data_IF_596569175992
#
_entry.id   IF_596569175992
#
_cell.length_a   1.000
_cell.length_b   1.000
_cell.length_c   1.000
_cell.angle_alpha   90.00
_cell.angle_beta   90.00
_cell.angle_gamma   90.00
#
_symmetry.space_group_name_H-M   'P 1'
#
loop_
_entity.id
_entity.type
_entity.pdbx_description
1 polymer ?
#
# COMPACT_ATOMS: atom_id res chain seq x y z
N UNK A 1 -6.36 0.70 -20.46
CA UNK A 1 -7.56 -0.29 -20.08
C UNK A 1 -7.18 -1.92 -20.03
N UNK A 2 -6.82 -2.27 -20.75
CA UNK A 2 -6.16 -3.68 -20.86
C UNK A 2 -5.17 -4.39 -19.17
N UNK A 3 -3.84 -3.46 -19.34
CA UNK A 3 -3.36 -3.55 -18.40
C UNK A 3 -3.69 -3.96 -16.72
N UNK A 4 -5.28 -2.68 -16.68
CA UNK A 4 -5.56 -2.80 -15.57
C UNK A 4 -6.67 -3.36 -14.98
N UNK A 5 -7.45 -4.26 -15.53
CA UNK A 5 -7.87 -5.49 -15.67
C UNK A 5 -7.40 -6.69 -16.01
N UNK A 6 -6.41 -7.18 -16.40
CA UNK A 6 -5.59 -8.00 -16.57
C UNK A 6 -4.84 -7.92 -14.87
N UNK A 7 -3.82 -7.25 -14.85
CA UNK A 7 -3.23 -7.28 -13.69
C UNK A 7 -3.89 -7.70 -12.41
N UNK A 8 -5.57 -7.06 -12.22
CA UNK A 8 -6.23 -6.99 -10.85
C UNK A 8 -6.76 -9.09 -11.18
N UNK A 9 -7.51 -9.52 -12.19
CA UNK A 9 -7.30 -11.01 -12.86
C UNK A 9 -6.10 -11.86 -12.21
N UNK A 10 -5.05 -11.23 -12.43
CA UNK A 10 -3.79 -12.10 -12.41
C UNK A 10 -3.48 -11.82 -10.45
N UNK A 11 -3.72 -11.01 -9.59
CA UNK A 11 -3.39 -10.31 -8.55
C UNK A 11 -4.27 -11.30 -7.91
N UNK A 12 -5.85 -11.51 -8.06
CA UNK A 12 -6.86 -12.06 -7.58
C UNK A 12 -6.58 -13.82 -7.66
N UNK A 13 -6.03 -14.39 -8.90
CA UNK A 13 -5.49 -15.84 -9.15
C UNK A 13 -4.35 -15.75 -8.38
N UNK A 14 -3.07 -15.18 -8.23
CA UNK A 14 -1.95 -15.57 -6.91
C UNK A 14 -2.67 -15.38 -6.06
N UNK A 15 -3.50 -14.35 -5.14
CA UNK A 15 -3.88 -14.85 -3.99
C UNK A 15 -4.63 -15.78 -3.84
N UNK A 16 -5.59 -15.99 -4.87
CA UNK A 16 -6.13 -17.78 -4.54
C UNK A 16 -5.78 -18.98 -4.29
N UNK A 17 -4.11 -18.71 -5.08
CA UNK A 17 -3.02 -19.96 -4.99
C UNK A 17 -2.82 -19.79 -3.81
N UNK A 18 -2.32 -18.54 -3.01
CA UNK A 18 -1.94 -18.47 -1.56
C UNK A 18 -2.70 -19.04 -0.66
N UNK A 19 -3.98 -19.19 -0.58
CA UNK A 19 -4.66 -19.66 -0.21
C UNK A 19 -5.15 -21.30 -0.58
N UNK A 20 -4.69 -21.77 -1.60
CA UNK A 20 -4.72 -23.42 -1.75
C UNK A 20 -3.56 -23.67 -1.18
N UNK A 21 -2.62 -23.29 -1.41
CA UNK A 21 -1.11 -23.77 -1.02
C UNK A 21 -1.36 -23.34 0.81
N UNK A 22 -2.22 -22.59 1.50
CA UNK A 22 -1.90 -22.41 3.25
C UNK A 22 -2.81 -23.75 3.33
N UNK A 23 -3.90 -23.80 2.70
CA UNK A 23 -4.92 -24.98 2.97
C UNK A 23 -4.26 -26.25 2.86
N UNK A 24 -3.22 -26.36 1.67
CA UNK A 24 -2.48 -27.77 1.81
C UNK A 24 -1.58 -27.98 2.83
N UNK A 25 -0.69 -26.98 3.26
CA UNK A 25 0.49 -27.24 3.76
C UNK A 25 0.47 -25.92 5.21
N UNK A 26 0.12 -25.63 5.90
CA UNK A 26 0.54 -24.24 7.09
C UNK A 26 1.68 -23.95 7.17
N UNK A 27 2.66 -25.15 7.46
CA UNK A 27 3.93 -24.67 7.52
C UNK A 27 5.16 -24.44 6.47
N UNK A 28 4.53 -24.89 5.04
CA UNK A 28 5.34 -24.45 4.21
C UNK A 28 5.18 -22.73 3.36
N UNK A 29 5.80 -22.08 4.15
CA UNK A 29 5.67 -20.45 3.85
C UNK A 29 6.73 -20.07 2.54
N UNK A 30 7.13 -21.05 1.67
CA UNK A 30 8.22 -21.17 0.52
C UNK A 30 7.02 -20.59 -0.84
N UNK A 31 5.75 -20.73 -0.83
CA UNK A 31 4.86 -20.55 -2.04
C UNK A 31 4.30 -19.40 -1.89
N UNK A 32 3.97 -18.79 -0.17
CA UNK A 32 3.60 -17.26 -0.34
C UNK A 32 4.82 -16.05 -0.37
N UNK A 33 6.11 -16.75 -0.24
CA UNK A 33 6.49 -15.74 -0.96
C UNK A 33 7.04 -14.95 -2.54
N UNK A 34 7.18 -16.43 -2.94
CA UNK A 34 6.92 -16.62 -4.23
C UNK A 34 5.86 -16.12 -4.88
N UNK A 35 4.77 -16.25 -4.69
CA UNK A 35 3.56 -15.98 -5.08
C UNK A 35 3.26 -14.20 -4.36
N UNK A 36 4.12 -13.87 -3.36
CA UNK A 36 4.22 -12.57 -2.93
C UNK A 36 4.81 -11.46 -3.72
N UNK A 37 6.17 -11.99 -4.33
CA UNK A 37 7.06 -11.72 -5.30
C UNK A 37 6.54 -11.73 -6.78
N UNK A 38 5.35 -13.26 -7.08
CA UNK A 38 4.82 -12.61 -8.29
C UNK A 38 3.41 -11.41 -8.29
N UNK A 39 2.71 -11.53 -6.87
CA UNK A 39 1.67 -10.22 -6.83
C UNK A 39 2.32 -9.31 -6.96
N UNK A 40 3.30 -9.10 -6.53
CA UNK A 40 4.14 -7.55 -6.32
C UNK A 40 4.76 -7.04 -7.76
N UNK A 41 5.29 -7.93 -8.28
CA UNK A 41 5.64 -7.65 -10.02
C UNK A 41 4.39 -7.57 -10.91
N UNK A 42 3.46 -7.98 -10.66
CA UNK A 42 2.31 -7.34 -11.43
C UNK A 42 1.40 -6.12 -10.98
N UNK A 43 1.73 -6.15 -9.69
CA UNK A 43 1.45 -4.78 -9.21
C UNK A 43 1.89 -3.63 -9.80
N UNK A 44 3.19 -3.69 -10.24
CA UNK A 44 4.30 -3.02 -10.52
C UNK A 44 3.83 -2.24 -12.12
N UNK A 45 2.82 -2.52 -12.84
CA UNK A 45 2.48 -2.15 -13.58
C UNK A 45 1.19 -1.65 -13.29
N UNK A 46 0.38 -2.28 -12.39
CA UNK A 46 -1.10 -1.57 -11.66
C UNK A 46 -1.07 -0.01 -11.88
N UNK A 47 -0.08 0.66 -11.11
CA UNK A 47 0.01 1.68 -10.41
C UNK A 47 0.01 2.89 -11.54
N UNK A 48 1.44 3.08 -12.55
CA UNK A 48 1.83 3.90 -13.58
C UNK A 48 0.61 3.82 -14.70
N UNK A 49 -0.24 2.72 -15.05
CA UNK A 49 -1.64 2.15 -15.91
C UNK A 49 -2.54 3.15 -14.94
N UNK A 50 -3.02 2.79 -14.15
CA UNK A 50 -3.89 3.92 -13.35
C UNK A 50 -3.84 5.31 -13.85
N UNK A 51 -2.50 5.46 -12.97
CA UNK A 51 -2.16 7.28 -12.97
C UNK A 51 -2.45 7.63 -14.32
N UNK A 52 -1.78 6.93 -15.71
CA UNK A 52 -1.84 7.61 -16.87
C UNK A 52 -3.44 7.61 -17.62
N UNK A 53 -4.37 6.98 -16.79
CA UNK A 53 -6.32 7.01 -17.22
C UNK A 53 -6.82 7.67 -16.26
N UNK A 54 -6.32 8.06 -15.18
CA UNK A 54 -7.26 9.37 -14.91
C UNK A 54 -7.47 10.66 -15.50
N UNK A 55 -5.84 11.40 -16.21
CA UNK A 55 -6.35 12.84 -17.09
C UNK A 55 -7.31 12.72 -18.06
N UNK A 56 -7.62 11.17 -18.62
CA UNK A 56 -8.32 10.62 -19.80
C UNK A 56 -9.88 10.60 -19.71
N UNK A 57 -9.88 10.67 -18.21
CA UNK A 57 -11.11 9.92 -17.64
C UNK A 57 -11.73 11.70 -17.57
N UNK A 58 -11.45 12.52 -16.93
CA UNK A 58 -11.94 13.62 -16.68
C UNK A 58 -11.17 15.33 -17.35
N UNK A 59 -10.40 15.11 -17.92
CA UNK A 59 -10.04 16.14 -18.63
C UNK A 59 -9.13 17.43 -17.90
N UNK A 60 -8.51 18.32 -18.32
CA UNK A 60 -7.86 19.19 -17.89
C UNK A 60 -8.06 20.23 -16.61
N UNK A 61 -9.43 20.59 -16.93
CA UNK A 61 -10.21 21.12 -15.76
C UNK A 61 -10.63 21.09 -14.49
N UNK A 62 -10.95 19.43 -14.76
CA UNK A 62 -11.23 18.32 -13.49
C UNK A 62 -9.84 17.97 -12.75
N UNK A 63 -8.74 17.65 -13.60
CA UNK A 63 -7.63 17.03 -13.46
C UNK A 63 -7.26 16.90 -11.46
N UNK A 64 -7.20 18.33 -11.42
CA UNK A 64 -7.11 18.93 -9.94
C UNK A 64 -7.97 18.19 -8.85
N UNK A 65 -8.98 18.36 -9.00
CA UNK A 65 -9.90 17.70 -8.34
C UNK A 65 -10.13 16.47 -8.44
N UNK A 66 -10.06 15.84 -9.19
CA UNK A 66 -9.93 14.31 -9.42
C UNK A 66 -8.66 13.97 -8.83
N UNK A 67 -7.40 14.19 -9.21
CA UNK A 67 -6.36 13.58 -8.49
C UNK A 67 -6.45 13.90 -6.81
N UNK A 68 -7.21 15.01 -6.28
CA UNK A 68 -6.91 15.03 -5.14
C UNK A 68 -8.07 13.97 -4.51
N UNK A 69 -9.07 13.94 -4.96
CA UNK A 69 -10.22 12.80 -4.58
C UNK A 69 -9.28 11.47 -4.28
N UNK A 70 -8.90 10.85 -6.17
CA UNK A 70 -7.82 9.36 -5.54
C UNK A 70 -6.89 9.43 -4.81
N UNK A 71 -6.02 10.53 -4.45
CA UNK A 71 -5.38 10.10 -3.28
C UNK A 71 -5.92 10.28 -1.94
N UNK A 72 -7.18 11.40 -1.45
CA UNK A 72 -7.89 10.65 -0.42
C UNK A 72 -8.51 9.14 -0.74
N UNK A 73 -9.08 8.68 -1.54
CA UNK A 73 -9.64 7.39 -0.91
C UNK A 73 -8.28 6.74 -1.50
N UNK A 74 -7.06 6.94 -2.00
CA UNK A 74 -5.97 5.70 -1.60
C UNK A 74 -5.57 5.60 -0.17
N UNK A 75 -5.58 7.37 0.45
CA UNK A 75 -5.25 7.40 1.81
C UNK A 75 -6.34 6.78 2.62
N UNK A 76 -7.33 6.84 2.53
CA UNK A 76 -8.28 6.69 3.24
C UNK A 76 -8.26 4.53 3.24
N UNK A 77 -8.57 3.97 2.19
CA UNK A 77 -8.12 3.11 2.14
C UNK A 77 -6.97 2.23 2.74
N UNK A 78 -5.72 3.20 2.65
CA UNK A 78 -4.76 2.52 3.27
C UNK A 78 -5.15 2.52 5.01
N UNK A 79 -5.51 3.21 5.42
CA UNK A 79 -5.61 3.69 6.91
C UNK A 79 -6.77 2.28 7.06
N UNK A 80 -7.97 1.63 6.53
CA UNK A 80 -9.17 1.23 6.96
C UNK A 80 -7.90 -0.46 6.49
N UNK A 81 -7.25 -0.55 5.91
CA UNK A 81 -6.30 -1.77 5.60
C UNK A 81 -5.86 -1.82 6.71
N UNK A 82 -4.83 -0.81 7.33
CA UNK A 82 -3.75 -1.60 8.54
C UNK A 82 -4.92 -1.34 9.76
N UNK A 83 -5.81 -0.73 9.81
CA UNK A 83 -6.52 -0.59 10.94
C UNK A 83 -6.85 -1.58 11.44
N UNK A 84 -8.12 -1.93 10.26
CA UNK A 84 -9.00 -2.46 10.47
C UNK A 84 -9.42 -3.84 9.98
N UNK A 85 -9.01 -4.27 8.73
CA UNK A 85 -8.99 -5.50 7.52
C UNK A 85 -8.86 -6.73 8.51
N UNK A 86 -7.36 -6.19 8.99
CA UNK A 86 -6.90 -7.93 9.86
C UNK A 86 -7.89 -8.38 10.90
N UNK A 87 -8.45 -7.38 12.16
CA UNK A 87 -9.08 -7.09 13.03
C UNK A 87 -10.52 -8.21 12.88
N UNK A 88 -11.15 -7.35 11.93
CA UNK A 88 -12.75 -7.42 11.45
C UNK A 88 -12.36 -8.54 10.65
N UNK A 89 -11.84 -9.32 9.96
CA UNK A 89 -12.05 -10.42 9.29
C UNK A 89 -11.68 -11.59 10.40
N UNK A 90 -10.61 -11.34 11.37
CA UNK A 90 -10.53 -12.40 12.24
C UNK A 90 -11.71 -12.21 12.90
N UNK A 91 -12.38 -11.54 13.57
CA UNK A 91 -14.16 -11.48 14.27
C UNK A 91 -15.09 -11.65 13.38
N UNK A 92 -14.89 -11.68 12.57
CA UNK A 92 -16.70 -11.98 11.58
C UNK A 92 -16.42 -13.99 10.67
N UNK A 93 -14.82 -14.14 10.54
CA UNK A 93 -14.95 -15.17 10.11
C UNK A 93 -13.94 -16.23 11.33
N UNK A 94 -14.51 -16.05 12.34
CA UNK A 94 -13.58 -17.31 13.27
C UNK A 94 -13.17 -18.42 12.46
N UNK A 95 -11.97 -19.04 13.01
CA UNK A 95 -11.30 -20.68 12.30
C UNK A 95 -12.35 -21.58 12.08
N UNK A 96 -12.61 -22.17 11.33
CA UNK A 96 -13.59 -23.49 11.11
C UNK A 96 -12.86 -24.43 10.81
N UNK A 97 -13.79 -25.85 10.32
CA UNK A 97 -12.92 -26.91 10.12
C UNK A 97 -14.57 -27.59 8.80
N UNK A 98 -13.86 -27.76 7.99
CA UNK A 98 -14.98 -27.71 7.09
C UNK A 98 -14.08 -29.19 6.57
N UNK A 99 -15.39 -30.38 6.78
CA UNK A 99 -14.86 -31.90 6.51
C UNK A 99 -15.22 -31.93 5.31
N UNK A 100 -14.77 -32.34 3.92
CA UNK A 100 -15.58 -32.61 2.56
C UNK A 100 -15.25 -33.98 2.70
N UNK A 101 -15.97 -35.39 2.47
CA UNK A 101 -15.64 -36.47 2.02
C UNK A 101 -15.06 -36.79 2.76
N UNK A 102 -13.66 -37.02 2.44
CA UNK A 102 -12.08 -37.68 3.06
C UNK A 102 -11.30 -36.46 3.34
N UNK A 103 -11.60 -35.19 3.43
CA UNK A 103 -10.79 -34.27 3.32
C UNK A 103 -10.85 -33.23 4.66
N UNK A 104 -10.57 -33.12 5.46
CA UNK A 104 -10.60 -32.10 6.78
C UNK A 104 -9.43 -31.05 6.31
N UNK A 105 -10.08 -30.02 6.04
CA UNK A 105 -9.99 -28.34 6.22
C UNK A 105 -10.00 -28.11 7.24
N UNK A 106 -8.40 -27.80 7.55
CA UNK A 106 -8.61 -26.35 9.04
C UNK A 106 -8.58 -25.12 8.12
N UNK A 107 -9.86 -24.41 8.11
CA UNK A 107 -9.60 -22.92 7.41
C UNK A 107 -9.22 -21.90 8.67
N UNK A 108 -8.59 -20.84 8.61
CA UNK A 108 -7.78 -20.35 9.62
C UNK A 108 -8.56 -18.55 9.36
N UNK A 109 -8.85 -18.16 10.28
CA UNK A 109 -9.38 -16.64 10.04
C UNK A 109 -8.49 -15.69 8.64
N UNK A 110 -6.75 -15.93 8.87
CA UNK A 110 -5.77 -15.22 7.60
C UNK A 110 -6.58 -15.78 6.03
N UNK A 111 -6.84 -17.14 6.13
CA UNK A 111 -7.21 -17.82 4.62
C UNK A 111 -8.47 -16.94 4.23
N UNK A 112 -9.20 -16.29 5.38
CA UNK A 112 -10.52 -15.52 4.83
C UNK A 112 -9.92 -14.06 4.50
N UNK A 113 -9.36 -13.17 4.85
CA UNK A 113 -8.80 -12.34 4.85
C UNK A 113 -7.92 -12.19 3.09
N UNK A 114 -6.88 -13.74 2.61
CA UNK A 114 -6.69 -13.36 1.43
C UNK A 114 -7.67 -14.07 -0.04
N UNK A 115 -8.51 -14.52 0.66
CA UNK A 115 -10.36 -15.23 -0.23
C UNK A 115 -10.76 -13.61 -0.22
N UNK A 116 -10.92 -12.70 0.75
CA UNK A 116 -11.13 -11.45 0.60
C UNK A 116 -10.81 -10.64 -0.31
N UNK A 117 -9.85 -10.26 -0.01
CA UNK A 117 -8.60 -9.49 -0.95
C UNK A 117 -8.79 -9.85 -2.65
N UNK A 118 -8.87 -11.03 -2.91
CA UNK A 118 -8.95 -11.88 -4.13
C UNK A 118 -10.11 -11.53 -4.68
N UNK A 119 -11.72 -11.69 -3.80
CA UNK A 119 -12.53 -11.07 -4.30
C UNK A 119 -12.64 -9.13 -4.45
N UNK A 120 -11.50 -8.91 -4.03
CA UNK A 120 -11.97 -7.47 -4.14
C UNK A 120 -11.20 -6.89 -5.61
N UNK A 121 -10.03 -7.96 -5.93
CA UNK A 121 -9.25 -7.61 -6.72
C UNK A 121 -10.37 -8.05 -8.35
N UNK A 122 -11.46 -8.75 -8.37
CA UNK A 122 -12.00 -9.40 -9.29
C UNK A 122 -13.34 -8.12 -9.56
N UNK A 123 -13.80 -8.13 -8.39
CA UNK A 123 -14.91 -7.39 -7.87
C UNK A 123 -14.06 -5.50 -8.99
N UNK A 124 -12.89 -5.05 -8.77
CA UNK A 124 -11.88 -4.15 -8.92
C UNK A 124 -11.91 -4.36 -10.75
N UNK A 125 -11.73 -5.55 -10.95
CA UNK A 125 -11.16 -5.75 -12.48
C UNK A 125 -12.98 -6.00 -13.26
N UNK A 126 -13.91 -6.26 -12.50
CA UNK A 126 -15.24 -5.90 -13.48
C UNK A 126 -15.76 -4.43 -13.41
N UNK A 127 -15.47 -3.60 -12.55
CA UNK A 127 -15.52 -2.21 -12.67
C UNK A 127 -14.69 -1.72 -13.60
N UNK A 128 -13.82 -2.34 -13.53
CA UNK A 128 -12.79 -1.37 -15.05
C UNK A 128 -13.26 -1.86 -16.15
N UNK A 129 -13.84 -3.60 -16.46
CA UNK A 129 -14.74 -3.63 -17.67
C UNK A 129 -15.73 -2.90 -17.63
N UNK A 130 -16.39 -2.17 -16.80
CA UNK A 130 -17.96 -1.21 -16.92
C UNK A 130 -17.36 0.06 -17.40
N UNK A 131 -16.16 0.17 -17.11
CA UNK A 131 -15.55 1.56 -17.89
C UNK A 131 -15.65 1.62 -19.61
N UNK A 132 -16.03 2.50 -20.06
CA UNK A 132 -16.01 2.15 -21.70
C UNK A 132 -15.07 2.18 -22.34
N UNK A 133 -14.65 1.35 -22.88
CA UNK A 133 -12.88 1.65 -23.53
C UNK A 133 -12.66 2.71 -24.44
N UNK A 134 -13.72 3.67 -25.19
CA UNK A 134 -13.39 4.62 -25.93
C UNK A 134 -13.39 5.63 -24.83
N UNK A 135 -13.47 5.75 -23.20
CA UNK A 135 -13.06 6.72 -22.85
C UNK A 135 -11.43 6.67 -22.27
N UNK A 136 -10.78 5.66 -22.44
CA UNK A 136 -9.48 5.27 -22.27
C UNK A 136 -8.48 5.21 -23.37
N UNK A 137 -9.07 5.26 -24.52
CA UNK A 137 -8.33 5.49 -25.85
C UNK A 137 -7.63 6.59 -25.81
N UNK A 138 -6.56 7.04 -26.49
CA UNK A 138 -5.70 7.98 -26.77
C UNK A 138 -6.04 7.90 -28.25
N UNK A 139 -6.64 9.56 -28.95
CA UNK A 139 -7.15 9.40 -30.15
C UNK A 139 -5.38 9.64 -30.63
N UNK A 140 -4.75 8.57 -30.96
CA UNK A 140 -3.31 8.34 -31.68
C UNK A 140 -3.93 8.27 -33.41
N UNK A 141 -3.83 9.64 -33.59
CA UNK A 141 -4.19 9.82 -35.22
C UNK A 141 -3.23 8.33 -36.08
N UNK A 142 -1.98 7.95 -35.94
CA UNK A 142 -1.00 7.16 -36.70
C UNK A 142 -0.88 5.83 -35.88
N UNK A 143 -1.99 4.96 -35.85
CA UNK A 143 -1.60 3.60 -35.47
C UNK A 143 -1.43 3.03 -36.80
N UNK A 144 0.04 2.95 -37.08
CA UNK A 144 0.56 2.00 -37.54
C UNK A 144 0.32 0.96 -36.98
N UNK A 145 -0.17 0.05 -38.10
CA UNK A 145 -0.48 -1.44 -37.81
C UNK A 145 0.85 -2.23 -37.52
N UNK A 146 0.84 -2.39 -36.34
CA UNK A 146 1.54 -3.19 -35.66
C UNK A 146 2.34 -5.07 -36.26
N UNK A 147 3.04 -4.91 -37.29
CA UNK A 147 3.53 -5.66 -38.57
C UNK A 147 4.92 -6.27 -37.01
N UNK A 148 4.80 -7.91 -37.07
CA UNK A 148 4.63 -8.86 -36.10
C UNK A 148 6.75 -8.83 -36.07
N UNK A 149 7.54 -8.44 -36.27
CA UNK A 149 8.56 -8.30 -36.86
C UNK A 149 9.31 -7.70 -35.28
N UNK A 150 8.79 -6.41 -34.50
CA UNK A 150 9.52 -5.41 -34.00
C UNK A 150 8.95 -5.33 -32.32
N UNK A 151 9.12 -6.91 -32.02
CA UNK A 151 8.94 -6.78 -30.39
C UNK A 151 10.06 -5.97 -30.02
N UNK A 152 11.57 -6.06 -30.31
CA UNK A 152 12.91 -5.88 -29.93
C UNK A 152 12.90 -4.18 -30.16
N UNK A 153 12.28 -4.11 -30.43
CA UNK A 153 12.24 -2.35 -31.38
C UNK A 153 11.30 -1.43 -30.00
N UNK A 154 9.92 -2.46 -30.15
CA UNK A 154 8.97 -1.66 -29.25
C UNK A 154 10.12 -1.29 -27.73
N UNK A 155 10.54 -2.74 -27.25
CA UNK A 155 11.65 -2.83 -26.12
C UNK A 155 11.83 -1.95 -26.03
N UNK A 156 13.64 -1.93 -27.32
CA UNK A 156 14.13 -0.18 -27.20
C UNK A 156 13.74 0.95 -26.96
N UNK A 157 12.70 1.34 -27.38
CA UNK A 157 11.88 2.19 -27.18
C UNK A 157 11.38 2.82 -26.10
N UNK A 158 10.51 2.03 -25.46
CA UNK A 158 10.18 1.95 -23.68
C UNK A 158 11.87 1.96 -23.01
N UNK A 159 12.65 1.35 -23.16
CA UNK A 159 14.00 1.87 -22.36
C UNK A 159 14.65 3.05 -22.59
N UNK A 160 14.38 3.12 -24.28
CA UNK A 160 14.66 4.77 -23.97
C UNK A 160 14.13 5.73 -23.51
N UNK A 161 12.76 5.54 -23.12
CA UNK A 161 12.09 6.43 -22.62
C UNK A 161 12.35 6.67 -21.23
N UNK A 162 11.93 5.56 -20.44
CA UNK A 162 12.44 5.13 -19.19
C UNK A 162 13.62 5.70 -18.66
N UNK A 163 14.87 5.50 -19.66
CA UNK A 163 16.05 6.14 -19.16
C UNK A 163 16.22 7.75 -19.38
N UNK A 164 16.04 8.69 -20.27
CA UNK A 164 15.51 9.59 -20.53
C UNK A 164 15.34 10.55 -19.67
N UNK A 165 13.33 9.67 -19.03
CA UNK A 165 12.89 10.15 -17.68
C UNK A 165 13.88 10.34 -16.53
N UNK A 166 14.97 8.74 -16.63
CA UNK A 166 15.52 9.22 -15.15
C UNK A 166 16.56 10.21 -15.63
N UNK A 167 17.10 10.52 -16.42
CA UNK A 167 18.12 11.62 -17.17
C UNK A 167 17.86 12.66 -16.92
N UNK A 168 16.19 13.17 -16.88
CA UNK A 168 15.66 14.42 -16.74
C UNK A 168 15.64 14.41 -15.31
N UNK A 169 14.87 13.14 -14.26
CA UNK A 169 14.72 13.63 -12.82
C UNK A 169 15.68 14.21 -12.27
N UNK A 170 17.14 13.08 -13.14
CA UNK A 170 18.78 13.14 -12.06
C UNK A 170 19.41 14.67 -12.56
N UNK A 171 18.96 15.67 -13.39
CA UNK A 171 19.40 17.23 -13.74
C UNK A 171 18.50 17.69 -13.09
N UNK A 172 17.74 17.88 -12.89
CA UNK A 172 16.70 18.83 -12.38
C UNK A 172 16.89 18.44 -10.78
N UNK A 173 17.69 19.31 -9.79
CA UNK A 173 17.85 19.37 -8.11
C UNK A 173 16.54 18.66 -7.25
N UNK A 174 15.69 19.91 -7.58
CA UNK A 174 14.25 19.71 -6.96
C UNK A 174 13.44 18.66 -7.32
N UNK A 175 13.58 18.35 -8.26
CA UNK A 175 12.92 16.70 -8.80
C UNK A 175 13.43 15.79 -8.68
N UNK A 176 14.54 15.38 -8.59
CA UNK A 176 15.85 14.68 -7.71
C UNK A 176 15.06 14.55 -6.40
N UNK A 177 15.44 15.75 -5.66
CA UNK A 177 15.17 15.30 -4.21
C UNK A 177 13.37 15.20 -4.08
N UNK A 178 12.60 15.75 -4.55
CA UNK A 178 11.13 15.57 -4.58
C UNK A 178 11.28 13.90 -4.84
N UNK A 179 11.60 13.21 -5.62
CA UNK A 179 11.46 11.55 -5.88
C UNK A 179 12.51 11.16 -5.10
N UNK A 180 13.09 11.28 -4.18
CA UNK A 180 13.94 10.87 -3.25
C UNK A 180 13.53 11.15 -2.14
N UNK A 181 13.02 11.88 -1.29
CA UNK A 181 11.58 12.21 -0.89
C UNK A 181 10.77 11.62 -0.40
N UNK A 182 10.12 10.70 -1.73
CA UNK A 182 8.62 10.21 -1.72
C UNK A 182 8.89 9.35 -1.48
N UNK A 183 10.04 8.64 -2.23
CA UNK A 183 10.59 6.90 -2.18
C UNK A 183 11.05 6.56 -0.58
N UNK A 184 11.28 7.84 0.04
CA UNK A 184 11.64 7.22 1.67
C UNK A 184 10.45 7.36 2.65
N UNK A 185 9.67 8.44 2.49
CA UNK A 185 8.31 8.26 3.07
C UNK A 185 7.32 7.44 2.61
N UNK A 186 7.64 6.87 1.78
CA UNK A 186 7.02 5.76 1.47
C UNK A 186 7.27 4.44 1.57
N UNK A 187 8.72 3.85 1.87
CA UNK A 187 9.29 2.93 2.92
C UNK A 187 9.05 3.21 3.98
N UNK A 188 9.27 4.44 4.77
CA UNK A 188 9.05 4.53 6.29
C UNK A 188 7.30 3.90 6.62
N UNK A 189 6.74 4.45 5.88
CA UNK A 189 5.39 4.41 5.88
C UNK A 189 4.73 2.65 5.63
N UNK A 190 5.38 1.87 4.46
CA UNK A 190 5.00 0.99 4.69
C UNK A 190 6.28 -0.39 5.99
N UNK A 191 7.43 0.42 6.27
CA UNK A 191 8.09 -0.18 7.38
C UNK A 191 6.95 -0.22 8.65
N UNK A 192 6.19 0.99 8.82
CA UNK A 192 5.05 1.06 9.96
C UNK A 192 4.15 0.23 9.98
N UNK A 193 3.73 -0.32 8.71
CA UNK A 193 2.50 -0.88 8.38
C UNK A 193 3.32 -2.33 8.46
N UNK A 194 4.33 -3.31 8.47
CA UNK A 194 4.71 -4.23 8.18
C UNK A 194 5.37 -4.79 9.58
N UNK A 195 6.06 -3.79 10.68
CA UNK A 195 7.11 -3.63 11.84
C UNK A 195 5.89 -3.78 12.65
N UNK A 196 5.02 -3.31 12.73
CA UNK A 196 3.89 -2.42 13.98
C UNK A 196 3.39 -3.92 14.94
N UNK A 197 3.17 -5.03 14.09
CA UNK A 197 2.65 -6.07 14.77
C UNK A 197 3.98 -6.69 15.68
N UNK A 198 4.85 -6.65 15.04
CA UNK A 198 6.00 -7.00 15.79
C UNK A 198 6.44 -5.69 16.91
N UNK A 199 6.11 -5.01 16.85
CA UNK A 199 6.93 -3.94 17.74
C UNK A 199 5.78 -4.41 19.15
N UNK A 200 4.57 -4.71 18.74
CA UNK A 200 3.62 -4.65 19.58
C UNK A 200 3.58 -6.44 20.48
N UNK A 201 3.88 -6.79 19.73
CA UNK A 201 4.61 -8.88 20.22
C UNK A 201 5.53 -8.34 21.05
N UNK A 202 6.70 -8.06 20.12
CA UNK A 202 8.22 -8.32 20.40
C UNK A 202 9.25 -6.95 21.59
N UNK A 203 7.84 -6.24 21.89
CA UNK A 203 8.50 -4.77 22.07
C UNK A 203 7.55 -4.41 23.60
N UNK A 204 6.38 -4.53 23.15
CA UNK A 204 5.62 -4.01 23.89
C UNK A 204 4.48 -5.43 24.60
N UNK A 205 5.44 -6.40 24.05
CA UNK A 205 4.70 -7.91 24.96
C UNK A 205 3.23 -7.59 25.19
N UNK A 206 2.62 -6.98 23.96
CA UNK A 206 0.79 -7.09 23.69
C UNK A 206 0.04 -8.01 22.64
N UNK A 207 -1.18 -8.45 22.69
CA UNK A 207 -1.04 -9.33 21.81
C UNK A 207 -1.10 -8.53 20.80
N UNK A 208 -1.28 -9.06 19.18
CA UNK A 208 -1.24 -8.32 18.60
C UNK A 208 -2.56 -8.05 17.57
N UNK A 209 -3.59 -8.23 18.16
CA UNK A 209 -4.75 -8.04 18.27
C UNK A 209 -5.17 -6.45 18.63
N UNK A 210 -3.78 -5.76 19.40
CA UNK A 210 -3.60 -4.62 19.72
C UNK A 210 -2.78 -3.41 19.28
N UNK A 211 -2.29 -4.05 18.04
CA UNK A 211 -1.59 -3.29 16.65
C UNK A 211 -2.60 -2.36 16.37
N UNK A 212 -4.03 -2.65 16.26
CA UNK A 212 -4.95 -1.45 15.96
C UNK A 212 -5.10 -0.42 16.70
N UNK A 213 -4.73 -0.39 18.40
CA UNK A 213 -4.69 0.79 18.90
C UNK A 213 -3.39 1.50 18.44
N UNK A 214 -2.74 1.04 18.15
CA UNK A 214 -0.99 1.65 17.79
C UNK A 214 -1.34 2.61 16.58
N UNK A 215 -1.79 1.94 15.72
CA UNK A 215 -2.48 2.74 14.15
C UNK A 215 -3.38 3.11 14.26
N UNK A 216 -4.39 3.25 14.51
CA UNK A 216 -5.29 4.02 15.02
C UNK A 216 -4.61 5.69 15.10
N UNK A 217 -4.62 5.89 16.10
CA UNK A 217 -3.57 7.65 15.59
C UNK A 217 -3.10 8.00 14.16
N UNK A 218 -2.12 7.10 13.90
CA UNK A 218 -1.58 7.03 12.37
C UNK A 218 -2.48 7.31 11.63
N UNK A 219 -3.41 6.05 10.98
CA UNK A 219 -4.49 6.74 10.39
C UNK A 219 -4.74 7.95 10.78
N UNK A 220 -5.52 8.21 11.52
CA UNK A 220 -6.20 8.99 12.04
C UNK A 220 -5.98 10.61 11.66
N UNK A 221 -4.61 10.79 11.59
CA UNK A 221 -2.95 11.65 11.24
C UNK A 221 -3.19 11.74 9.49
N UNK A 222 -3.20 10.52 8.86
CA UNK A 222 -3.01 10.52 7.86
C UNK A 222 -4.07 11.13 7.31
N UNK A 223 -5.25 10.89 7.19
CA UNK A 223 -7.07 11.00 6.73
C UNK A 223 -6.90 12.46 7.01
N UNK A 224 -6.97 12.72 8.58
CA UNK A 224 -6.94 14.35 8.71
C UNK A 224 -6.04 15.22 7.90
N UNK A 225 -4.76 14.83 8.17
CA UNK A 225 -3.16 15.38 7.19
C UNK A 225 -4.17 15.79 5.59
N UNK A 226 -4.42 14.85 5.18
CA UNK A 226 -5.17 14.52 3.75
C UNK A 226 -6.46 15.62 3.62
N UNK A 227 -7.40 16.04 4.23
CA UNK A 227 -8.19 17.17 4.37
C UNK A 227 -8.15 18.78 4.61
N UNK A 228 -6.75 18.64 5.92
CA UNK A 228 -5.84 19.73 6.33
C UNK A 228 -5.16 20.32 5.27
N UNK A 229 -4.70 19.45 4.50
CA UNK A 229 -3.26 19.69 4.31
C UNK A 229 -3.20 20.93 2.75
N UNK A 230 -4.18 20.66 2.22
CA UNK A 230 -4.77 21.76 1.17
C UNK A 230 -4.49 23.21 1.81
N UNK A 231 -5.43 23.36 2.79
CA UNK A 231 -5.66 24.81 3.16
C UNK A 231 -4.28 25.22 3.93
N UNK A 232 -3.08 24.45 4.48
CA UNK A 232 -2.18 24.79 4.98
C UNK A 232 -1.06 25.20 3.89
N UNK A 233 -1.27 23.95 2.87
CA UNK A 233 -0.16 24.51 1.97
C UNK A 233 -0.30 25.75 1.20
N UNK A 234 -1.76 26.37 1.21
CA UNK A 234 -2.10 27.79 0.59
C UNK A 234 -1.33 28.80 1.52
N UNK A 235 -1.22 28.44 2.69
CA UNK A 235 -0.94 29.66 3.76
C UNK A 235 0.67 29.46 3.43
N UNK A 236 1.35 27.94 3.68
CA UNK A 236 2.89 28.28 4.47
C UNK A 236 3.87 28.21 2.68
N UNK A 237 3.41 27.53 2.30
CA UNK A 237 3.63 27.24 0.76
C UNK A 237 4.48 25.69 0.79
N UNK A 238 4.24 24.87 0.06
CA UNK A 238 4.90 23.58 -0.52
C UNK A 238 6.16 23.13 0.61
N UNK A 239 7.41 23.82 -0.19
CA UNK A 239 8.70 23.27 0.41
C UNK A 239 8.56 23.60 1.53
N UNK A 240 8.02 24.51 2.31
CA UNK A 240 8.48 24.36 3.40
C UNK A 240 7.66 23.61 4.49
N UNK A 241 6.45 23.35 3.90
CA UNK A 241 5.65 22.37 4.24
C UNK A 241 6.09 20.73 4.48
N UNK A 242 6.58 20.30 3.17
CA UNK A 242 7.50 19.32 2.74
C UNK A 242 8.99 19.11 3.97
N UNK A 243 9.42 20.15 3.98
CA UNK A 243 10.78 20.00 4.98
C UNK A 243 10.05 20.01 6.47
N UNK A 244 9.58 20.62 6.75
CA UNK A 244 8.98 20.69 7.96
C UNK A 244 8.63 19.32 8.50
N UNK A 245 7.75 18.49 7.70
CA UNK A 245 6.88 17.02 7.96
C UNK A 245 8.03 16.15 7.58
N UNK A 246 9.47 16.21 6.94
CA UNK A 246 10.13 15.30 7.04
C UNK A 246 11.27 15.65 8.31
N UNK A 247 11.43 17.08 8.71
CA UNK A 247 12.18 16.99 10.31
C UNK A 247 10.95 16.36 11.41
N UNK A 248 9.99 16.89 11.56
CA UNK A 248 8.94 15.77 12.38
C UNK A 248 8.97 14.68 12.07
N UNK A 249 8.72 13.69 11.42
CA UNK A 249 8.95 12.45 10.68
C UNK A 249 10.33 12.02 11.33
N UNK A 250 11.55 12.43 11.05
CA UNK A 250 12.97 11.68 11.43
C UNK A 250 12.72 11.98 12.84
N UNK A 251 12.19 13.28 13.70
CA UNK A 251 12.21 13.45 15.01
C UNK A 251 11.35 12.25 15.84
N UNK A 252 10.19 11.97 15.44
CA UNK A 252 9.66 10.94 15.76
C UNK A 252 9.73 9.64 15.79
N UNK A 253 10.58 9.48 14.56
CA UNK A 253 11.29 7.98 14.78
C UNK A 253 12.18 7.73 15.63
N UNK A 254 13.27 9.02 15.69
CA UNK A 254 14.41 8.80 16.52
C UNK A 254 13.73 8.92 17.68
N UNK A 255 13.10 8.95 18.51
CA UNK A 255 12.20 9.64 19.62
C UNK A 255 12.10 8.14 20.16
N UNK A 256 11.04 7.33 18.92
CA UNK A 256 10.70 5.70 19.67
C UNK A 256 11.82 5.15 20.42
N UNK A 257 12.79 4.74 19.54
CA UNK A 257 13.75 4.08 20.64
C UNK A 257 14.37 4.58 22.19
N UNK A 258 14.66 6.12 22.12
CA UNK A 258 14.66 6.87 23.39
C UNK A 258 13.95 6.28 24.25
N UNK A 259 12.03 6.65 23.83
CA UNK A 259 11.15 6.26 25.06
C UNK A 259 11.09 5.20 25.45
N UNK A 260 11.60 3.78 24.63
CA UNK A 260 11.81 2.44 24.94
C UNK A 260 12.92 2.11 25.84
N UNK A 261 14.01 2.64 25.57
CA UNK A 261 15.36 3.01 26.52
C UNK A 261 15.08 3.79 28.07
N UNK A 262 14.30 4.96 27.85
CA UNK A 262 13.80 5.51 29.23
C UNK A 262 13.01 4.80 30.41
N UNK A 263 12.43 3.94 29.30
CA UNK A 263 10.63 3.36 29.66
C UNK A 263 11.51 1.83 30.64
N UNK A 264 12.23 1.50 29.95
CA UNK A 264 13.31 -0.12 30.34
C UNK A 264 14.48 0.43 31.53
N UNK A 265 14.61 1.69 31.73
CA UNK A 265 15.17 2.62 32.53
C UNK A 265 14.61 3.01 33.58
N UNK A 266 13.41 3.37 34.03
CA UNK A 266 12.34 4.16 34.88
C UNK A 266 11.78 3.01 35.28
N UNK A 267 11.16 1.89 34.71
CA UNK A 267 10.32 0.59 35.56
C UNK A 267 10.78 -0.85 34.98
N UNK A 268 12.17 -0.87 35.07
CA UNK A 268 12.72 -2.45 34.88
C UNK A 268 12.15 -3.30 33.45
N UNK A 269 11.92 -4.56 34.21
CA UNK A 269 11.43 -5.45 33.22
C UNK A 269 10.12 -5.29 33.13
N UNK A 270 9.35 -4.55 33.92
CA UNK A 270 7.98 -3.97 33.72
C UNK A 270 7.41 -2.76 33.00
N UNK A 271 9.17 -2.18 32.33
CA UNK A 271 8.62 -0.97 31.61
C UNK A 271 8.47 -1.03 30.76
N UNK A 272 8.17 -2.27 29.57
CA UNK A 272 7.83 -2.62 28.29
C UNK A 272 6.49 -3.16 28.47
N UNK A 273 5.51 -3.40 29.47
CA UNK A 273 4.15 -3.22 29.63
C UNK A 273 3.68 -2.03 30.09
N UNK A 274 4.14 -1.00 30.27
CA UNK A 274 3.79 0.00 31.12
C UNK A 274 2.80 1.08 30.44
N UNK A 275 2.06 1.73 30.79
CA UNK A 275 0.94 2.25 29.90
C UNK A 275 1.03 3.85 29.99
N UNK A 276 2.09 4.00 29.98
CA UNK A 276 2.91 5.02 29.89
C UNK A 276 3.60 5.03 27.92
N UNK A 277 4.43 3.70 28.37
CA UNK A 277 5.26 3.28 26.59
C UNK A 277 4.04 3.42 25.65
N UNK A 278 3.16 2.71 25.76
CA UNK A 278 2.42 2.60 24.82
C UNK A 278 1.39 3.97 24.43
N UNK A 279 0.85 4.96 25.51
CA UNK A 279 0.54 5.96 25.21
C UNK A 279 1.55 6.94 24.68
N UNK A 280 2.44 6.84 25.13
CA UNK A 280 3.87 7.56 24.57
C UNK A 280 4.41 7.29 22.74
N UNK A 281 4.31 5.66 23.05
CA UNK A 281 4.41 5.19 21.29
C UNK A 281 3.23 5.95 20.25
N UNK A 282 1.89 5.82 20.96
CA UNK A 282 0.68 5.85 20.64
C UNK A 282 0.55 7.41 20.00
N UNK A 283 1.43 8.23 20.48
CA UNK A 283 1.81 9.91 20.33
C UNK A 283 2.98 9.71 19.60
N UNK A 284 3.82 9.00 19.01
CA UNK A 284 4.97 9.48 18.64
C UNK A 284 4.76 8.62 16.50
N UNK A 285 3.84 7.79 16.87
CA UNK A 285 3.54 7.17 15.37
C UNK A 285 2.31 7.98 15.39
#
# INVERSE_FOLDING_TARGET
>A
RLVLWISNVLRAVTVLLMVVSLLANHTNLWPLYVLTFVTSLIGQFFIPAEGASIPLLVGEHELVPALSLFNITTTLSQAIGFLLLGGIVARAFPPFTLQVASLTLHVQSIDMLFVMVALLYLVCAVLILCIPTRALDEEHPNQDRYSGTEAGQTLKKVWFEIVEGWRYVRSDRILFFSVVQLSVVGNIMLLIGELAGTVVQQVLHHPAADMALILAPAAIGLVGASIIMPRITALVGKVRLTGAGFIMLAVGFTLLPVTQKLASYLYGEMGASSPLLLWTTMLLV
#
